data_IF_644611256630
#
_entry.id   IF_644611256630
#
_cell.length_a   1.000
_cell.length_b   1.000
_cell.length_c   1.000
_cell.angle_alpha   90.00
_cell.angle_beta   90.00
_cell.angle_gamma   90.00
#
_symmetry.space_group_name_H-M   'P 1'
#
loop_
_entity.id
_entity.type
_entity.pdbx_description
1 polymer ?
#
# COMPACT_ATOMS: atom_id res chain seq x y z
N UNK A 1 -13.99 -16.36 10.81
CA UNK A 1 -13.43 -15.94 9.54
C UNK A 1 -14.25 -17.67 9.11
N UNK A 2 -13.70 -18.64 9.05
CA UNK A 2 -14.23 -20.06 8.75
C UNK A 2 -15.87 -19.90 8.70
N UNK A 3 -16.77 -19.83 9.65
CA UNK A 3 -18.12 -19.97 9.90
C UNK A 3 -18.93 -18.81 9.32
N UNK A 4 -18.12 -17.31 9.12
CA UNK A 4 -18.61 -16.49 7.97
C UNK A 4 -19.08 -16.46 6.89
N UNK A 5 -17.83 -17.12 6.10
CA UNK A 5 -17.68 -17.46 4.85
C UNK A 5 -18.48 -19.19 4.67
N UNK A 6 -18.60 -20.04 5.38
CA UNK A 6 -19.47 -21.10 5.15
C UNK A 6 -21.10 -21.57 5.09
N UNK A 7 -21.22 -20.01 6.18
CA UNK A 7 -22.72 -19.36 5.64
C UNK A 7 -23.12 -18.15 4.78
N UNK A 8 -22.27 -17.71 3.99
CA UNK A 8 -22.27 -16.89 2.88
C UNK A 8 -23.34 -17.71 1.60
N UNK A 9 -23.75 -16.65 1.19
CA UNK A 9 -25.08 -17.15 0.24
C UNK A 9 -24.19 -17.28 -1.03
N UNK A 10 -23.16 -16.21 -1.52
CA UNK A 10 -22.67 -17.20 -2.50
C UNK A 10 -21.42 -18.49 -2.36
N UNK A 11 -22.00 -19.53 -3.29
CA UNK A 11 -21.56 -20.89 -3.25
C UNK A 11 -19.50 -21.13 -3.12
N UNK A 12 -19.55 -20.07 -3.95
CA UNK A 12 -18.02 -19.56 -4.12
C UNK A 12 -16.75 -19.21 -2.97
N UNK A 13 -17.57 -18.51 -2.32
CA UNK A 13 -17.52 -17.74 -0.95
C UNK A 13 -17.28 -18.87 -0.17
N UNK A 14 -18.48 -19.09 0.27
CA UNK A 14 -18.69 -20.73 0.93
C UNK A 14 -17.91 -21.82 0.79
N UNK A 15 -17.34 -22.26 -0.26
CA UNK A 15 -16.65 -23.14 -0.57
C UNK A 15 -14.73 -22.88 0.16
N UNK A 16 -14.55 -21.26 0.04
CA UNK A 16 -13.13 -21.18 0.76
C UNK A 16 -13.13 -21.67 2.08
N UNK A 17 -14.12 -21.70 2.75
CA UNK A 17 -14.21 -22.03 4.09
C UNK A 17 -13.46 -23.56 4.22
N UNK A 18 -14.40 -24.55 3.26
CA UNK A 18 -13.75 -26.00 3.36
C UNK A 18 -11.58 -25.94 2.93
N UNK A 19 -11.09 -24.77 2.24
CA UNK A 19 -9.70 -24.69 1.94
C UNK A 19 -9.08 -24.58 3.26
N UNK A 20 -8.32 -25.58 3.60
CA UNK A 20 -7.23 -25.68 4.44
C UNK A 20 -5.96 -24.35 4.20
N UNK A 21 -6.18 -24.35 2.58
CA UNK A 21 -4.86 -23.00 1.98
C UNK A 21 -5.16 -21.58 2.57
N UNK A 22 -6.23 -21.46 2.98
CA UNK A 22 -6.61 -19.54 3.08
C UNK A 22 -7.05 -19.72 4.10
N UNK A 23 -6.93 -20.96 5.69
CA UNK A 23 -6.70 -20.40 6.99
C UNK A 23 -5.52 -20.78 7.61
N UNK A 24 -4.40 -20.28 8.35
CA UNK A 24 -3.42 -20.30 9.19
C UNK A 24 -4.11 -20.26 10.82
N UNK A 25 -4.14 -21.37 11.56
CA UNK A 25 -4.31 -20.86 13.30
C UNK A 25 -3.65 -20.32 13.84
N UNK A 26 -2.10 -19.62 13.11
CA UNK A 26 -1.28 -18.81 13.86
C UNK A 26 -1.37 -17.85 13.02
N UNK A 27 -2.02 -17.17 12.19
CA UNK A 27 -2.15 -16.04 11.77
C UNK A 27 -2.26 -14.60 12.95
N UNK A 28 -2.86 -14.89 14.03
CA UNK A 28 -3.09 -13.81 14.78
C UNK A 28 -1.68 -13.50 15.45
N UNK A 29 -0.73 -14.75 15.56
CA UNK A 29 0.78 -14.12 16.29
C UNK A 29 2.02 -13.85 14.94
N UNK A 30 1.11 -13.33 13.90
CA UNK A 30 2.26 -12.64 12.66
C UNK A 30 2.13 -10.87 12.91
N UNK A 31 0.75 -10.56 13.33
CA UNK A 31 0.44 -9.62 13.35
C UNK A 31 -0.93 -8.89 12.75
N UNK A 32 -1.34 -7.79 13.17
CA UNK A 32 -2.75 -7.51 13.06
C UNK A 32 -3.76 -8.02 11.89
N UNK A 33 -4.49 -8.69 12.71
CA UNK A 33 -5.65 -10.01 11.83
C UNK A 33 -6.87 -8.97 11.36
N UNK A 34 -7.48 -8.03 10.23
CA UNK A 34 -8.28 -7.83 10.00
C UNK A 34 -9.63 -8.46 10.10
N UNK A 35 -10.59 -7.48 11.14
CA UNK A 35 -11.90 -8.53 10.88
C UNK A 35 -12.57 -9.13 10.26
N UNK A 36 -13.43 -10.29 10.88
CA UNK A 36 -13.94 -11.11 9.47
C UNK A 36 -14.93 -10.19 8.54
N UNK A 37 -15.75 -9.39 8.85
CA UNK A 37 -17.07 -9.05 8.09
C UNK A 37 -16.31 -8.42 7.17
N UNK A 38 -15.27 -7.56 7.32
CA UNK A 38 -14.27 -6.49 6.32
C UNK A 38 -13.58 -7.47 4.89
N UNK A 39 -13.39 -8.67 5.40
CA UNK A 39 -12.58 -9.41 4.70
C UNK A 39 -13.80 -10.11 3.50
N UNK A 40 -15.19 -10.25 4.04
CA UNK A 40 -16.14 -10.89 3.51
C UNK A 40 -16.58 -9.51 2.37
N UNK A 41 -17.04 -8.45 3.13
CA UNK A 41 -17.06 -7.53 1.98
C UNK A 41 -16.17 -7.35 1.21
N UNK A 42 -14.85 -7.25 1.09
CA UNK A 42 -14.10 -7.54 0.30
C UNK A 42 -13.93 -8.01 -0.84
N UNK A 43 -14.04 -9.91 -0.23
CA UNK A 43 -14.52 -10.55 -1.22
C UNK A 43 -15.59 -10.32 -2.32
N UNK A 44 -16.89 -10.10 -1.20
CA UNK A 44 -18.04 -10.08 -2.07
C UNK A 44 -17.48 -8.63 -3.29
N UNK A 45 -16.84 -7.88 -2.98
CA UNK A 45 -16.68 -6.69 -4.10
C UNK A 45 -15.61 -7.27 -5.13
N UNK A 46 -14.66 -8.53 -4.68
CA UNK A 46 -13.83 -9.31 -5.39
C UNK A 46 -14.69 -10.14 -6.76
N UNK A 47 -15.58 -10.52 -6.13
CA UNK A 47 -16.49 -10.97 -7.18
C UNK A 47 -17.89 -10.50 -7.44
N UNK A 48 -18.05 -9.10 -7.63
CA UNK A 48 -18.92 -8.44 -8.27
C UNK A 48 -18.04 -7.76 -9.63
N UNK A 49 -16.43 -7.38 -8.82
CA UNK A 49 -15.95 -7.02 -10.24
C UNK A 49 -15.32 -7.64 -11.18
N UNK A 50 -15.36 -9.29 -10.91
CA UNK A 50 -15.17 -10.37 -11.41
C UNK A 50 -15.94 -10.66 -12.39
N UNK A 51 -17.38 -10.51 -12.02
CA UNK A 51 -18.28 -10.80 -12.64
C UNK A 51 -19.14 -10.14 -13.75
N UNK A 52 -19.00 -8.71 -13.63
CA UNK A 52 -19.20 -7.64 -14.76
C UNK A 52 -18.33 -7.18 -15.35
N UNK A 53 -17.17 -7.97 -15.22
CA UNK A 53 -15.45 -7.74 -15.61
C UNK A 53 -15.24 -6.61 -16.17
N UNK A 54 -15.32 -5.96 -14.44
CA UNK A 54 -14.95 -4.35 -14.28
C UNK A 54 -13.34 -4.23 -14.69
N UNK A 55 -13.06 -2.57 -15.05
CA UNK A 55 -12.04 -2.60 -15.52
C UNK A 55 -11.09 -2.30 -14.42
N UNK A 56 -9.63 -3.13 -14.61
CA UNK A 56 -8.88 -2.87 -13.40
C UNK A 56 -8.47 -1.45 -12.64
N UNK A 57 -8.90 -0.02 -13.39
CA UNK A 57 -9.02 0.80 -12.11
C UNK A 57 -10.55 1.11 -10.90
N UNK A 58 -11.53 0.30 -11.71
CA UNK A 58 -12.91 -0.64 -11.00
C UNK A 58 -11.96 -1.30 -9.45
N UNK A 59 -11.42 -2.80 -10.16
CA UNK A 59 -10.68 -3.14 -9.10
C UNK A 59 -9.89 -2.74 -8.42
N UNK A 60 -9.27 -1.39 -8.41
CA UNK A 60 -7.87 -0.78 -7.96
C UNK A 60 -8.61 -0.49 -6.49
N UNK A 61 -9.62 0.65 -7.23
CA UNK A 61 -10.60 1.59 -5.92
C UNK A 61 -11.60 0.04 -5.12
N UNK A 62 -12.26 -0.76 -5.64
CA UNK A 62 -12.91 -1.89 -4.68
C UNK A 62 -12.56 -2.95 -4.03
N UNK A 63 -11.22 -3.30 -4.37
CA UNK A 63 -10.37 -4.47 -3.83
C UNK A 63 -8.94 -4.30 -3.12
N UNK A 64 -8.36 -3.42 -4.10
CA UNK A 64 -7.05 -3.85 -4.40
C UNK A 64 -6.70 -2.55 -2.91
N UNK A 65 -7.37 -1.35 -2.83
CA UNK A 65 -6.82 -0.60 -1.98
C UNK A 65 -7.14 -0.50 -0.68
N UNK A 66 -8.67 -1.31 -0.71
CA UNK A 66 -8.93 -1.82 0.42
C UNK A 66 -7.99 -3.02 1.23
N UNK A 67 -8.04 -3.57 0.41
CA UNK A 67 -6.85 -4.87 0.77
C UNK A 67 -5.58 -4.27 1.76
N UNK A 68 -5.07 -3.10 1.23
CA UNK A 68 -3.71 -2.42 1.40
C UNK A 68 -3.69 -1.85 2.36
N UNK A 69 -4.95 -0.98 2.20
CA UNK A 69 -5.72 -0.49 3.88
C UNK A 69 -5.81 -1.32 4.91
N UNK A 70 -6.16 -2.16 5.14
CA UNK A 70 -6.07 -3.20 6.31
C UNK A 70 -5.43 -3.73 6.26
N UNK A 71 -3.81 -4.04 5.41
CA UNK A 71 -2.65 -4.85 5.93
C UNK A 71 -1.53 -3.14 6.22
N UNK A 72 -1.98 -2.03 6.03
CA UNK A 72 -1.03 -1.06 6.26
C UNK A 72 -1.42 0.01 7.09
N UNK A 73 -2.91 0.43 7.46
CA UNK A 73 -3.83 0.80 7.99
C UNK A 73 -4.63 0.51 8.98
N UNK A 74 -4.06 -0.14 10.08
CA UNK A 74 -4.90 -0.85 11.16
C UNK A 74 -5.44 0.33 12.02
N UNK A 75 -6.59 -0.37 12.25
CA UNK A 75 -8.33 0.03 12.75
C UNK A 75 -7.81 0.96 13.79
N UNK A 76 -8.07 1.90 14.23
CA UNK A 76 -7.84 2.72 15.34
C UNK A 76 -6.89 3.48 15.87
N UNK A 77 -5.62 3.65 14.41
CA UNK A 77 -4.94 5.07 14.34
C UNK A 77 -5.63 5.40 13.30
N UNK A 78 -5.30 6.71 13.28
CA UNK A 78 -5.53 7.37 11.90
C UNK A 78 -4.56 6.86 11.03
N UNK A 79 -5.28 7.17 9.58
CA UNK A 79 -4.63 6.35 8.55
C UNK A 79 -3.44 6.47 8.06
N UNK A 80 -3.08 8.00 8.25
CA UNK A 80 -1.71 8.68 7.60
C UNK A 80 -0.59 8.51 8.58
N UNK A 81 -1.00 8.36 10.44
CA UNK A 81 -0.21 8.11 10.97
C UNK A 81 0.91 6.83 10.84
N UNK A 82 1.05 6.40 10.01
CA UNK A 82 1.76 4.69 10.14
C UNK A 82 2.94 5.09 9.41
N UNK A 83 4.50 4.81 10.21
CA UNK A 83 6.07 4.66 9.41
C UNK A 83 5.57 4.25 8.30
N UNK A 84 5.03 2.98 7.84
CA UNK A 84 4.60 2.52 6.61
C UNK A 84 3.53 2.83 5.88
N UNK A 85 3.01 2.77 4.72
CA UNK A 85 1.86 3.71 4.45
C UNK A 85 1.91 3.23 2.83
N UNK A 86 0.90 3.43 1.96
CA UNK A 86 0.58 3.62 0.65
C UNK A 86 -0.04 4.69 0.08
N UNK A 87 0.05 4.93 -1.62
CA UNK A 87 -0.39 6.05 -2.28
C UNK A 87 -1.16 5.10 -3.36
N UNK A 88 -2.11 5.55 -4.21
CA UNK A 88 -2.16 5.40 -5.59
C UNK A 88 -1.24 6.34 -6.53
N UNK A 89 -0.63 5.74 -7.51
CA UNK A 89 0.39 6.12 -8.10
C UNK A 89 0.11 6.33 -9.54
N UNK A 90 -1.00 5.56 -9.87
CA UNK A 90 -1.83 6.03 -11.70
C UNK A 90 -1.07 6.89 -12.84
N UNK A 91 -1.29 7.81 -12.07
CA UNK A 91 -0.76 9.64 -12.65
C UNK A 91 0.68 9.68 -12.51
N UNK A 92 1.22 9.38 -12.06
CA UNK A 92 2.78 9.67 -10.79
C UNK A 92 3.80 8.89 -11.76
N UNK A 93 4.41 10.05 -12.71
CA UNK A 93 5.16 9.64 -13.83
C UNK A 93 6.56 9.60 -13.56
N UNK A 94 7.20 9.19 -13.94
CA UNK A 94 8.97 9.22 -13.78
C UNK A 94 9.91 10.32 -14.74
N UNK A 95 9.96 10.90 -13.55
CA UNK A 95 10.89 11.85 -13.95
C UNK A 95 12.05 11.66 -15.57
N UNK A 96 12.37 12.37 -16.14
CA UNK A 96 12.99 12.23 -17.68
C UNK A 96 14.34 12.29 -17.20
N UNK A 97 14.60 12.25 -16.52
CA UNK A 97 16.02 12.64 -16.06
C UNK A 97 16.52 10.85 -15.63
N UNK A 98 15.59 9.92 -15.60
CA UNK A 98 15.78 8.70 -15.11
C UNK A 98 15.10 7.63 -16.27
N UNK A 99 14.37 8.66 -17.25
CA UNK A 99 14.03 7.59 -18.51
C UNK A 99 15.49 7.71 -19.61
N UNK A 100 15.89 6.06 -20.25
CA UNK A 100 15.96 5.96 -21.56
C UNK A 100 15.37 7.28 -22.48
N UNK A 101 15.94 7.77 -23.81
CA UNK A 101 15.81 8.60 -24.73
C UNK A 101 14.28 8.27 -25.33
N UNK A 102 14.12 6.84 -25.03
CA UNK A 102 13.21 6.42 -26.32
C UNK A 102 12.13 5.00 -25.25
N UNK A 103 12.40 5.42 -24.14
CA UNK A 103 10.69 4.41 -22.88
C UNK A 103 9.75 5.13 -22.52
N UNK A 104 8.43 4.95 -23.03
CA UNK A 104 7.13 5.39 -22.41
C UNK A 104 7.30 5.39 -20.85
N UNK A 105 6.55 6.29 -20.10
CA UNK A 105 7.08 5.99 -18.44
C UNK A 105 5.91 4.91 -18.29
N UNK A 106 6.62 4.22 -17.86
CA UNK A 106 5.98 3.03 -17.04
C UNK A 106 5.40 3.64 -15.64
N UNK A 107 3.96 3.97 -15.48
CA UNK A 107 3.62 3.85 -14.32
C UNK A 107 2.94 2.68 -13.66
N UNK A 108 3.01 2.92 -12.34
CA UNK A 108 2.44 1.93 -10.96
C UNK A 108 1.16 2.35 -10.89
N UNK A 109 0.49 1.28 -10.40
CA UNK A 109 -0.89 1.15 -9.71
C UNK A 109 -0.89 2.13 -8.72
N UNK A 110 -0.24 1.36 -7.49
CA UNK A 110 -0.21 1.65 -6.26
C UNK A 110 1.64 1.94 -6.00
N UNK A 111 2.07 2.29 -4.74
CA UNK A 111 2.98 2.51 -4.26
C UNK A 111 3.01 2.09 -2.75
N UNK A 112 4.06 1.61 -1.86
CA UNK A 112 4.39 1.60 -0.09
C UNK A 112 5.16 2.82 -0.49
N UNK A 113 5.32 3.57 0.80
CA UNK A 113 6.31 4.48 1.26
C UNK A 113 6.91 4.79 2.74
N UNK A 114 7.66 5.18 2.54
CA UNK A 114 8.06 5.24 4.19
C UNK A 114 8.10 6.49 4.82
N UNK A 115 7.00 7.08 6.19
CA UNK A 115 6.90 8.45 6.26
C UNK A 115 7.73 8.87 7.34
N UNK A 116 8.61 9.68 6.93
CA UNK A 116 9.85 9.99 7.74
C UNK A 116 9.50 10.51 9.13
N UNK A 117 8.32 11.41 9.31
CA UNK A 117 7.69 11.58 10.70
C UNK A 117 7.51 11.30 11.84
N UNK A 118 6.91 9.21 11.55
CA UNK A 118 6.52 8.55 12.05
C UNK A 118 8.20 7.56 12.56
N UNK A 119 9.13 7.72 11.85
CA UNK A 119 10.42 6.89 12.25
C UNK A 119 10.87 7.60 13.55
N UNK A 120 11.55 6.92 14.25
CA UNK A 120 12.24 7.13 15.55
C UNK A 120 12.77 8.45 15.79
N UNK A 121 12.85 9.55 16.56
CA UNK A 121 13.57 11.01 16.53
C UNK A 121 14.72 10.22 17.47
N UNK A 122 15.99 10.84 16.96
CA UNK A 122 16.73 11.26 17.13
C UNK A 122 16.54 12.02 18.42
N UNK A 123 17.20 11.44 19.62
CA UNK A 123 17.66 12.15 21.17
C UNK A 123 18.23 13.75 20.63
N UNK A 124 18.15 14.86 20.81
CA UNK A 124 19.47 15.68 20.66
C UNK A 124 19.84 15.77 21.38
N UNK A 125 20.54 16.14 21.12
CA UNK A 125 22.43 16.18 22.24
C UNK A 125 22.22 17.89 23.07
N UNK A 126 21.15 18.21 22.55
CA UNK A 126 20.32 19.62 23.46
C UNK A 126 19.34 20.14 23.05
N UNK A 127 18.67 20.67 24.01
CA UNK A 127 17.58 20.90 24.34
C UNK A 127 16.86 21.95 23.51
N UNK A 128 17.34 22.85 22.59
CA UNK A 128 16.92 23.39 21.18
C UNK A 128 16.78 23.05 20.09
N UNK A 129 17.54 21.81 19.59
CA UNK A 129 17.49 21.79 18.36
C UNK A 129 16.08 20.79 18.33
N UNK A 130 15.17 20.97 16.81
CA UNK A 130 14.32 20.29 16.71
C UNK A 130 14.47 18.53 16.07
N UNK A 131 13.85 17.91 16.88
CA UNK A 131 14.22 16.52 16.82
C UNK A 131 13.90 16.11 15.64
N UNK A 132 14.78 15.52 14.85
CA UNK A 132 14.49 15.82 13.56
C UNK A 132 15.07 13.57 13.60
N UNK A 133 13.82 13.00 12.83
CA UNK A 133 14.41 11.50 12.72
C UNK A 133 15.54 11.19 11.69
N UNK A 134 16.40 9.96 12.07
CA UNK A 134 17.49 9.69 11.35
C UNK A 134 16.76 9.46 9.87
N UNK A 135 16.12 9.54 9.51
CA UNK A 135 15.52 9.09 7.95
C UNK A 135 15.24 10.24 7.81
N UNK A 136 14.61 12.15 7.83
CA UNK A 136 14.64 12.97 7.73
C UNK A 136 16.12 13.73 7.62
N UNK A 137 16.63 13.58 8.03
CA UNK A 137 18.07 13.82 8.20
C UNK A 137 18.79 13.46 6.98
N UNK A 138 19.11 11.79 6.80
CA UNK A 138 19.39 11.44 5.44
C UNK A 138 18.76 11.54 4.31
N UNK A 139 17.51 12.11 3.94
CA UNK A 139 16.42 12.25 3.27
C UNK A 139 17.09 13.75 2.70
N UNK A 140 17.19 15.11 3.63
CA UNK A 140 17.71 15.68 3.58
C UNK A 140 19.00 16.25 3.06
N UNK A 141 19.88 14.92 3.48
CA UNK A 141 21.43 14.78 2.80
C UNK A 141 21.44 14.80 1.52
N UNK A 142 20.32 13.36 1.01
CA UNK A 142 20.70 13.35 -0.22
C UNK A 142 20.17 13.54 -1.32
N UNK A 143 19.02 14.27 -0.79
CA UNK A 143 17.64 14.60 -1.86
C UNK A 143 18.36 15.54 -2.66
N UNK A 144 19.54 16.83 -2.72
CA UNK A 144 19.80 17.75 -3.23
C UNK A 144 20.54 17.13 -4.15
N UNK A 145 21.09 16.20 -4.08
CA UNK A 145 22.22 15.71 -5.61
C UNK A 145 21.43 14.64 -6.53
N UNK A 146 19.43 14.78 -6.43
CA UNK A 146 19.24 13.41 -6.87
C UNK A 146 18.68 14.94 -7.66
N UNK A 147 18.05 13.99 -9.21
CA UNK A 147 16.73 15.02 -10.44
C UNK A 147 15.93 15.27 -9.01
N UNK A 148 15.30 16.86 -9.56
CA UNK A 148 14.51 17.46 -9.32
C UNK A 148 14.38 17.89 -7.74
N UNK A 149 15.30 17.44 -6.91
CA UNK A 149 15.66 17.14 -5.28
C UNK A 149 14.69 16.73 -4.87
N UNK A 150 14.36 15.31 -5.20
CA UNK A 150 13.22 14.53 -4.55
C UNK A 150 14.09 12.95 -4.16
N UNK A 151 13.44 12.69 -3.23
CA UNK A 151 14.28 11.34 -3.26
C UNK A 151 13.67 10.00 -4.03
N UNK A 152 12.74 9.83 -4.87
CA UNK A 152 12.05 8.92 -5.65
C UNK A 152 12.66 9.26 -6.71
N UNK A 153 12.20 7.92 -7.92
CA UNK A 153 12.11 8.27 -9.66
C UNK A 153 11.27 9.12 -10.04
N UNK A 154 10.17 9.53 -9.06
CA UNK A 154 8.98 10.64 -9.21
C UNK A 154 9.11 11.55 -8.49
N UNK A 155 8.81 12.77 -9.58
CA UNK A 155 7.98 13.89 -8.85
C UNK A 155 7.17 14.54 -7.88
N UNK A 156 6.15 12.99 -7.82
CA UNK A 156 4.91 13.18 -7.65
C UNK A 156 4.65 14.29 -5.69
N UNK A 157 3.92 15.16 -5.69
CA UNK A 157 3.91 15.75 -4.75
C UNK A 157 3.98 15.36 -3.21
N UNK A 158 3.59 14.25 -3.63
CA UNK A 158 3.05 13.24 -2.15
C UNK A 158 4.24 12.33 -1.75
N UNK A 159 5.39 12.54 -2.64
CA UNK A 159 6.18 11.14 -2.85
C UNK A 159 7.51 12.08 -2.79
N UNK A 160 7.36 13.15 -2.51
CA UNK A 160 9.14 13.81 -2.62
C UNK A 160 10.12 13.90 -1.35
N UNK A 161 9.82 13.63 -0.12
CA UNK A 161 10.28 13.33 0.64
C UNK A 161 9.94 11.67 1.25
N UNK A 162 8.94 11.07 0.66
CA UNK A 162 8.36 10.02 1.60
C UNK A 162 9.05 8.81 0.13
N UNK A 163 10.11 8.51 1.08
CA UNK A 163 10.83 7.18 0.14
C UNK A 163 10.41 5.72 -0.24
N UNK A 164 10.08 5.72 -1.42
CA UNK A 164 9.20 4.61 -2.03
C UNK A 164 10.31 3.12 -1.76
N UNK A 165 9.13 1.77 -0.94
CA UNK A 165 9.80 1.06 -0.61
C UNK A 165 9.22 0.11 -1.49
N UNK A 166 8.06 -0.38 -2.13
CA UNK A 166 7.76 -0.98 -3.15
C UNK A 166 6.49 -0.59 -3.96
N UNK A 167 6.88 -0.95 -5.47
CA UNK A 167 5.80 -0.43 -6.61
C UNK A 167 5.07 -1.65 -6.35
N UNK A 168 3.74 -1.53 -6.85
CA UNK A 168 2.61 -2.50 -6.38
C UNK A 168 1.98 -2.09 -8.70
N UNK A 169 2.45 -3.15 -9.23
CA UNK A 169 1.39 -3.30 -10.17
C UNK A 169 0.19 -4.52 -10.10
N UNK A 170 -1.19 -3.96 -10.27
CA UNK A 170 -2.21 -5.14 -10.83
C UNK A 170 -2.22 -5.13 -11.98
N UNK A 171 -2.38 -6.44 -12.13
CA UNK A 171 -3.28 -7.02 -13.26
C UNK A 171 -4.07 -7.65 -13.61
N UNK A 172 -5.24 -8.08 -14.53
CA UNK A 172 -5.75 -9.04 -14.65
C UNK A 172 -4.98 -10.29 -15.09
N UNK A 173 -5.71 -11.05 -14.47
CA UNK A 173 -4.90 -12.36 -14.85
C UNK A 173 -6.47 -12.86 -16.10
N UNK A 174 -5.68 -12.59 -17.44
CA UNK A 174 -6.73 -13.12 -18.78
C UNK A 174 -6.58 -14.96 -18.14
N UNK A 175 -7.77 -14.94 -18.38
CA UNK A 175 -8.30 -16.34 -17.95
C UNK A 175 -8.67 -16.71 -19.75
#
# INVERSE_FOLDING_TARGET
>A
MRHHLSEHPDKRLSSIAQDDFCFNPSRDQIGHTPPSNTIVDVLDSAMECAENFHAEASWNIEVHSRILSLALRPSGQPQFANLINFTSCSTASIIGDYLPCDFGAKKVDFCMYLNPIYDEPILPAYPTSLAHSKMEHAIGTVKDYLPESVINYTDYPALRERPIILNIETKRRFG
#
